data_IF_042620218470
#
_entry.id   IF_042620218470
#
_cell.length_a   1.000
_cell.length_b   1.000
_cell.length_c   1.000
_cell.angle_alpha   90.00
_cell.angle_beta   90.00
_cell.angle_gamma   90.00
#
_symmetry.space_group_name_H-M   'P 1'
#
loop_
_entity.id
_entity.type
_entity.pdbx_description
1 polymer ?
#
# COMPACT_ATOMS: atom_id res chain seq x y z
N UNK A 1 -57.65 -22.25 51.63
CA UNK A 1 -58.49 -21.38 51.85
C UNK A 1 -58.67 -20.35 50.58
N UNK A 2 -59.15 -20.63 49.93
CA UNK A 2 -60.21 -19.22 49.13
C UNK A 2 -61.43 -18.75 50.23
N UNK A 3 -61.58 -17.72 50.48
CA UNK A 3 -62.60 -16.85 49.17
C UNK A 3 -61.67 -15.62 49.04
N UNK A 4 -62.51 -14.76 48.03
CA UNK A 4 -63.05 -13.79 46.94
C UNK A 4 -63.70 -12.69 47.86
N UNK A 5 -64.32 -11.07 47.46
CA UNK A 5 -64.59 -11.14 45.97
C UNK A 5 -65.06 -9.56 45.88
N UNK A 6 -64.96 -9.14 44.54
CA UNK A 6 -65.72 -7.87 44.10
C UNK A 6 -65.53 -6.55 44.74
N UNK A 7 -65.28 -5.59 43.83
CA UNK A 7 -66.71 -4.97 42.97
C UNK A 7 -66.30 -3.68 42.31
N UNK A 8 -66.78 -3.17 41.08
CA UNK A 8 -67.85 -3.84 40.47
C UNK A 8 -68.26 -2.99 38.55
N UNK A 9 -68.62 -3.30 37.52
CA UNK A 9 -68.98 -2.68 36.42
C UNK A 9 -69.85 -1.17 36.55
N UNK A 10 -69.95 -0.85 35.87
CA UNK A 10 -70.76 -0.44 34.51
C UNK A 10 -71.25 0.50 33.90
N UNK A 11 -71.08 0.87 32.07
CA UNK A 11 -71.44 0.68 31.70
C UNK A 11 -71.86 3.15 31.56
N UNK A 12 -71.60 3.12 30.25
CA UNK A 12 -72.99 4.27 29.52
C UNK A 12 -71.77 4.54 28.17
N UNK A 13 -72.39 4.39 27.15
CA UNK A 13 -72.79 5.14 25.43
C UNK A 13 -72.17 5.81 25.09
N UNK A 14 -71.59 5.20 23.84
CA UNK A 14 -71.41 6.26 22.47
C UNK A 14 -72.41 7.07 22.16
N UNK A 15 -71.98 7.99 21.90
CA UNK A 15 -72.26 9.25 21.51
C UNK A 15 -71.19 9.72 20.33
N UNK A 16 -71.54 9.59 19.28
CA UNK A 16 -71.26 10.53 18.05
C UNK A 16 -71.41 11.93 18.21
N UNK A 17 -70.65 12.78 17.67
CA UNK A 17 -71.30 14.08 17.95
C UNK A 17 -69.82 14.88 17.06
N UNK A 18 -69.71 16.17 16.18
CA UNK A 18 -68.50 16.22 14.94
C UNK A 18 -68.41 17.01 16.05
N UNK A 19 -66.63 17.02 16.03
CA UNK A 19 -65.51 18.21 16.83
C UNK A 19 -64.95 18.54 15.08
N UNK A 20 -65.12 19.78 14.61
CA UNK A 20 -64.15 20.62 13.88
C UNK A 20 -63.59 21.09 14.51
N UNK A 21 -62.56 20.35 14.57
CA UNK A 21 -61.19 20.94 14.94
C UNK A 21 -60.60 21.97 13.48
N UNK A 22 -60.58 23.21 13.61
CA UNK A 22 -59.67 24.00 12.82
C UNK A 22 -58.55 24.01 12.86
N UNK A 23 -57.87 23.36 12.22
CA UNK A 23 -56.37 23.34 11.98
C UNK A 23 -56.07 24.95 12.14
N UNK A 24 -55.36 25.36 12.99
CA UNK A 24 -54.30 26.61 12.92
C UNK A 24 -53.24 25.98 12.36
N UNK A 25 -52.64 26.97 11.54
CA UNK A 25 -51.51 26.70 10.86
C UNK A 25 -50.42 26.93 11.70
N UNK A 26 -49.28 25.86 12.18
CA UNK A 26 -48.25 25.82 12.93
C UNK A 26 -47.21 26.94 12.27
N UNK A 27 -47.17 27.67 12.67
CA UNK A 27 -46.36 28.43 12.16
C UNK A 27 -44.72 27.82 12.04
N UNK A 28 -44.21 27.13 11.31
CA UNK A 28 -42.84 27.14 11.34
C UNK A 28 -41.67 28.65 11.54
N UNK A 29 -41.64 28.56 12.48
CA UNK A 29 -40.21 29.52 12.94
C UNK A 29 -38.49 29.15 12.40
N UNK A 30 -38.08 29.35 11.12
CA UNK A 30 -37.58 28.98 10.99
C UNK A 30 -36.41 30.16 11.56
N UNK A 31 -35.65 29.51 12.37
CA UNK A 31 -34.31 29.83 12.62
C UNK A 31 -33.51 30.25 11.70
N UNK A 32 -33.42 31.41 11.22
CA UNK A 32 -32.21 31.28 10.69
C UNK A 32 -30.93 31.71 11.21
N UNK A 33 -29.84 31.19 10.69
CA UNK A 33 -28.42 30.55 11.55
C UNK A 33 -27.51 31.92 11.31
N UNK A 34 -28.54 33.41 9.72
CA UNK A 34 -27.12 33.76 9.37
C UNK A 34 -27.68 35.21 9.30
N UNK A 35 -27.44 36.41 9.79
CA UNK A 35 -28.63 37.55 9.23
C UNK A 35 -27.90 38.48 7.99
N UNK A 36 -27.04 38.04 7.37
CA UNK A 36 -26.76 38.61 5.92
C UNK A 36 -27.43 38.31 4.96
N UNK A 37 -27.68 38.76 3.93
CA UNK A 37 -28.31 38.69 2.50
C UNK A 37 -27.74 37.87 1.86
N UNK A 38 -28.02 36.63 0.96
CA UNK A 38 -26.91 35.88 0.10
C UNK A 38 -26.54 36.67 -1.09
N UNK A 39 -25.13 37.28 -1.12
CA UNK A 39 -24.85 37.25 -2.09
C UNK A 39 -24.86 36.76 -3.42
N UNK A 40 -26.13 36.70 -4.23
CA UNK A 40 -25.74 36.06 -5.68
C UNK A 40 -24.73 35.71 -5.94
N UNK A 41 -24.44 34.74 -6.60
CA UNK A 41 -23.36 33.80 -7.33
C UNK A 41 -23.31 34.57 -8.60
N UNK A 42 -22.15 35.46 -8.65
CA UNK A 42 -21.85 35.87 -10.15
C UNK A 42 -21.67 34.96 -11.50
N UNK A 43 -22.48 34.47 -11.60
CA UNK A 43 -22.37 33.80 -12.90
C UNK A 43 -21.66 34.16 -14.07
N UNK A 44 -20.20 33.33 -14.35
CA UNK A 44 -19.32 33.91 -16.07
C UNK A 44 -20.42 33.73 -16.78
N UNK A 45 -20.62 34.45 -17.78
CA UNK A 45 -21.10 33.96 -19.39
C UNK A 45 -20.01 32.54 -19.56
N UNK A 46 -21.46 31.46 -19.47
CA UNK A 46 -20.67 30.21 -20.27
C UNK A 46 -19.88 31.03 -21.39
N UNK A 47 -18.86 31.45 -22.24
CA UNK A 47 -18.24 31.89 -23.40
C UNK A 47 -17.59 30.35 -23.91
N UNK A 48 -17.26 29.06 -23.18
CA UNK A 48 -17.24 28.17 -24.05
C UNK A 48 -18.34 27.04 -24.79
N UNK A 49 -18.33 28.12 -25.58
CA UNK A 49 -19.10 26.89 -27.21
C UNK A 49 -17.76 26.23 -27.25
N UNK A 50 -18.09 24.75 -26.95
CA UNK A 50 -17.13 23.26 -27.60
C UNK A 50 -17.50 22.46 -26.26
N UNK A 51 -17.40 21.36 -27.77
CA UNK A 51 -17.34 19.75 -26.48
C UNK A 51 -16.28 20.43 -25.37
N UNK A 52 -16.43 19.70 -24.09
CA UNK A 52 -15.42 19.70 -23.03
C UNK A 52 -14.31 19.38 -23.47
N UNK A 53 -13.36 20.11 -23.21
CA UNK A 53 -11.40 19.77 -23.47
C UNK A 53 -11.63 18.52 -23.12
N UNK A 54 -11.08 17.53 -23.91
CA UNK A 54 -10.50 16.16 -23.86
C UNK A 54 -9.62 16.65 -22.22
N UNK A 55 -9.84 15.40 -21.40
CA UNK A 55 -9.16 14.84 -20.18
C UNK A 55 -7.69 15.30 -20.59
N UNK A 56 -7.08 15.94 -19.38
CA UNK A 56 -5.57 16.30 -19.62
C UNK A 56 -4.67 15.02 -20.09
N UNK A 57 -4.31 14.84 -20.70
CA UNK A 57 -3.23 13.45 -20.75
C UNK A 57 -1.91 13.84 -20.13
N UNK A 58 -1.93 13.06 -19.10
CA UNK A 58 -0.32 13.08 -18.92
C UNK A 58 1.09 13.05 -19.58
N UNK A 59 1.83 14.07 -19.49
CA UNK A 59 2.94 14.15 -19.90
C UNK A 59 4.07 12.99 -19.78
N UNK A 60 4.15 12.43 -20.76
CA UNK A 60 5.60 11.66 -20.91
C UNK A 60 6.36 12.06 -20.19
N UNK A 61 6.81 12.21 -18.83
CA UNK A 61 7.92 12.35 -18.08
C UNK A 61 8.75 11.36 -17.99
N UNK A 62 9.98 12.09 -18.87
CA UNK A 62 11.27 11.51 -18.79
C UNK A 62 12.22 11.42 -17.69
N UNK A 63 12.59 10.03 -16.88
CA UNK A 63 13.38 10.08 -15.61
C UNK A 63 14.33 10.62 -15.58
N UNK A 64 15.38 10.65 -16.73
CA UNK A 64 16.37 11.36 -16.70
C UNK A 64 15.48 12.85 -16.25
N UNK A 65 15.17 13.26 -16.41
CA UNK A 65 14.96 15.14 -16.28
C UNK A 65 13.73 15.24 -14.44
N UNK A 66 13.35 14.22 -14.03
CA UNK A 66 13.35 14.18 -12.18
C UNK A 66 14.92 14.34 -12.04
N UNK A 67 15.64 13.05 -12.36
CA UNK A 67 16.74 13.45 -11.79
C UNK A 67 17.63 14.64 -11.85
N UNK A 68 17.59 15.17 -12.93
CA UNK A 68 18.56 16.78 -13.53
C UNK A 68 17.66 17.65 -12.49
N UNK A 69 15.94 17.34 -12.66
CA UNK A 69 15.28 18.84 -11.48
C UNK A 69 15.71 18.31 -10.30
N UNK A 70 16.30 17.67 -9.50
CA UNK A 70 16.45 16.99 -8.37
C UNK A 70 17.93 17.44 -7.66
N UNK A 71 19.50 17.33 -8.95
CA UNK A 71 20.15 17.58 -8.95
C UNK A 71 20.43 18.90 -9.16
N UNK A 72 19.41 20.13 -9.85
CA UNK A 72 19.29 21.45 -9.93
C UNK A 72 19.08 21.91 -8.79
N UNK A 73 17.73 21.59 -8.18
CA UNK A 73 16.72 21.82 -6.62
C UNK A 73 18.11 21.52 -5.36
N UNK A 74 18.81 20.94 -5.86
CA UNK A 74 19.99 20.76 -4.62
C UNK A 74 21.32 22.15 -4.58
N UNK A 75 21.55 21.84 -6.00
CA UNK A 75 22.68 22.89 -6.13
C UNK A 75 21.96 24.14 -5.50
N UNK A 76 20.47 24.87 -5.60
CA UNK A 76 20.33 25.74 -5.30
C UNK A 76 19.74 25.79 -4.02
N UNK A 77 19.73 24.59 -3.24
CA UNK A 77 19.62 24.49 -2.02
C UNK A 77 20.88 25.00 -1.66
N UNK A 78 21.77 24.04 -1.76
CA UNK A 78 23.03 24.28 -1.37
C UNK A 78 23.70 25.71 -1.13
N UNK A 79 23.47 26.55 -2.97
CA UNK A 79 23.82 27.63 -2.90
C UNK A 79 23.18 29.08 -1.57
N UNK A 80 21.84 28.48 -1.32
CA UNK A 80 20.68 29.07 -1.02
C UNK A 80 21.03 29.41 0.42
N UNK A 81 21.43 27.71 1.06
CA UNK A 81 22.33 27.75 2.47
C UNK A 81 23.36 28.17 2.71
N UNK A 82 24.68 28.20 1.86
CA UNK A 82 25.91 28.73 1.88
C UNK A 82 25.60 30.19 1.98
N UNK A 83 24.72 31.31 1.23
CA UNK A 83 24.34 32.39 1.10
C UNK A 83 23.27 33.18 2.62
N UNK A 84 22.83 31.93 2.99
CA UNK A 84 22.35 32.11 4.38
C UNK A 84 23.48 32.39 5.82
N UNK A 85 24.31 30.89 5.69
CA UNK A 85 25.21 30.68 6.51
C UNK A 85 26.34 32.16 6.30
N UNK A 86 26.81 33.08 5.32
CA UNK A 86 27.62 33.86 5.20
C UNK A 86 26.53 35.12 6.02
N UNK A 87 25.55 35.05 5.95
CA UNK A 87 25.16 36.20 6.37
C UNK A 87 24.53 35.88 7.71
N UNK A 88 24.64 35.19 8.24
CA UNK A 88 24.47 35.05 9.76
C UNK A 88 25.89 34.36 10.60
N UNK A 89 26.64 34.65 10.01
CA UNK A 89 27.94 35.04 11.03
C UNK A 89 27.84 33.47 11.51
N UNK A 90 27.26 32.36 11.69
CA UNK A 90 27.17 31.30 12.57
C UNK A 90 27.70 29.89 11.41
N UNK A 91 28.67 30.19 11.68
CA UNK A 91 29.62 29.24 10.45
C UNK A 91 29.75 27.71 10.88
N UNK A 92 29.01 27.67 11.95
CA UNK A 92 29.57 26.28 13.28
C UNK A 92 28.19 25.39 13.20
N UNK A 93 26.85 25.82 13.13
CA UNK A 93 26.06 25.01 13.86
C UNK A 93 25.48 24.15 12.56
N UNK A 94 25.24 24.27 11.93
CA UNK A 94 24.43 23.52 10.14
C UNK A 94 25.42 22.20 9.60
N UNK A 95 26.82 22.76 9.80
CA UNK A 95 27.57 21.48 9.18
C UNK A 95 27.23 19.88 9.42
N UNK A 96 26.59 20.03 10.62
CA UNK A 96 25.91 18.51 10.76
C UNK A 96 24.83 18.15 9.78
N UNK A 97 24.38 18.92 9.33
CA UNK A 97 22.86 18.61 8.38
C UNK A 97 23.40 18.54 7.42
N UNK A 98 24.64 19.01 6.76
CA UNK A 98 24.74 19.34 5.30
C UNK A 98 25.80 17.73 5.03
N UNK A 99 25.82 17.56 3.49
CA UNK A 99 25.93 16.04 3.01
C UNK A 99 27.70 16.68 3.13
N UNK A 100 28.37 15.08 4.34
CA UNK A 100 29.49 15.41 4.89
C UNK A 100 30.33 14.74 3.32
N UNK A 101 29.75 13.69 2.09
CA UNK A 101 30.24 12.89 1.74
C UNK A 101 30.13 13.30 -0.08
N UNK A 102 31.41 12.97 -0.37
CA UNK A 102 31.48 13.34 -2.03
C UNK A 102 31.06 11.80 -2.54
N UNK A 103 31.69 10.69 -2.18
CA UNK A 103 31.60 9.71 -3.54
C UNK A 103 30.94 8.53 -2.23
N UNK A 104 30.27 7.86 -3.07
CA UNK A 104 29.43 6.48 -2.78
C UNK A 104 30.16 5.35 -3.52
N UNK A 105 30.61 4.52 -2.87
CA UNK A 105 30.75 3.49 -3.81
C UNK A 105 30.56 1.64 -3.12
N UNK A 106 30.44 0.72 -3.50
CA UNK A 106 30.20 -1.02 -3.14
C UNK A 106 32.04 -1.34 -2.61
N UNK A 107 32.46 -1.40 -1.35
CA UNK A 107 33.52 -2.26 -1.13
C UNK A 107 33.38 -3.71 -0.83
N UNK A 108 34.05 -4.56 -1.38
CA UNK A 108 33.87 -5.43 -1.16
C UNK A 108 35.01 -5.94 -0.05
N UNK A 109 34.51 -7.22 0.93
CA UNK A 109 34.95 -7.37 1.88
C UNK A 109 34.66 -8.90 2.41
N UNK A 110 35.47 -9.70 3.17
CA UNK A 110 35.38 -10.97 3.83
C UNK A 110 34.19 -11.70 4.26
N UNK A 111 33.21 -10.84 4.54
CA UNK A 111 31.58 -10.50 4.84
C UNK A 111 30.51 -10.40 4.24
N UNK A 112 31.22 -9.98 3.03
CA UNK A 112 30.32 -8.98 2.02
C UNK A 112 30.56 -8.24 1.21
N UNK A 113 29.51 -7.36 0.90
CA UNK A 113 29.49 -6.37 -0.01
C UNK A 113 29.03 -5.17 1.21
N UNK A 114 29.94 -4.03 1.05
CA UNK A 114 29.89 -2.65 2.11
C UNK A 114 29.44 -2.08 1.25
N UNK A 115 28.76 -0.55 1.74
CA UNK A 115 28.65 0.65 1.04
C UNK A 115 29.37 1.44 1.67
N UNK A 116 30.41 2.02 1.47
CA UNK A 116 31.53 3.21 1.70
C UNK A 116 30.46 4.78 1.48
N UNK A 117 30.90 5.86 2.08
CA UNK A 117 30.75 6.93 1.89
C UNK A 117 32.12 7.51 2.11
N UNK A 118 33.13 8.03 1.00
CA UNK A 118 34.46 8.36 1.06
C UNK A 118 35.20 7.04 1.32
N UNK A 119 35.67 7.08 2.75
CA UNK A 119 36.42 6.18 3.40
C UNK A 119 35.72 5.17 4.50
N UNK A 120 34.11 5.60 4.74
CA UNK A 120 33.38 5.35 6.06
C UNK A 120 32.04 4.27 5.18
N UNK A 121 32.28 2.94 5.90
CA UNK A 121 30.90 2.12 6.01
C UNK A 121 29.77 2.82 6.46
N UNK A 122 28.66 2.48 5.34
CA UNK A 122 27.02 2.63 6.23
C UNK A 122 27.35 1.81 7.17
N UNK A 123 26.23 2.48 8.65
CA UNK A 123 26.29 1.68 9.77
C UNK A 123 24.72 1.39 9.94
N UNK A 124 24.04 0.60 10.51
CA UNK A 124 22.88 0.14 11.02
C UNK A 124 22.67 1.21 12.21
N UNK A 125 21.05 1.48 12.58
CA UNK A 125 21.29 2.27 13.77
C UNK A 125 21.99 1.57 15.12
N UNK A 126 22.05 0.27 14.90
CA UNK A 126 22.59 -0.72 15.96
C UNK A 126 24.07 -0.31 16.08
N UNK A 127 24.46 0.22 15.22
CA UNK A 127 26.36 0.67 14.56
C UNK A 127 27.08 0.32 14.06
N UNK A 128 26.32 -1.22 13.68
CA UNK A 128 27.16 -2.22 13.17
C UNK A 128 27.08 -1.81 11.47
N UNK A 129 28.18 -2.30 11.00
CA UNK A 129 28.27 -2.34 9.31
C UNK A 129 26.86 -2.69 8.60
N UNK A 130 26.49 -1.58 7.54
CA UNK A 130 25.67 -2.38 6.81
C UNK A 130 26.15 -3.69 5.90
N UNK A 131 26.41 -4.62 5.97
CA UNK A 131 26.92 -6.05 4.97
C UNK A 131 25.69 -6.60 4.07
N UNK A 132 25.66 -6.37 3.08
CA UNK A 132 24.86 -6.87 2.13
C UNK A 132 25.57 -7.77 1.69
N UNK A 133 24.92 -9.35 1.15
CA UNK A 133 25.35 -10.72 0.94
C UNK A 133 26.02 -10.54 -0.16
N UNK A 134 27.38 -11.11 -0.69
CA UNK A 134 28.09 -11.38 -2.28
C UNK A 134 26.91 -11.41 -3.30
N UNK A 135 26.42 -12.32 -2.81
CA UNK A 135 25.11 -12.42 -4.31
C UNK A 135 24.63 -11.66 -4.55
N UNK A 136 24.12 -10.47 -3.98
CA UNK A 136 23.58 -9.92 -3.94
C UNK A 136 24.10 -8.32 -4.59
N UNK A 137 24.86 -8.13 -5.87
CA UNK A 137 25.88 -6.60 -5.82
C UNK A 137 24.76 -6.20 -6.82
N UNK A 138 23.54 -6.28 -7.47
CA UNK A 138 22.68 -5.18 -7.40
C UNK A 138 21.72 -4.91 -6.51
N UNK A 139 21.95 -5.46 -5.25
CA UNK A 139 20.91 -4.42 -4.03
C UNK A 139 22.11 -3.63 -3.39
N UNK A 140 23.08 -4.19 -3.65
CA UNK A 140 24.31 -2.66 -2.76
C UNK A 140 24.29 -1.73 -3.72
N UNK A 141 24.82 -1.80 -5.10
CA UNK A 141 24.65 -1.15 -6.17
C UNK A 141 23.27 0.15 -5.88
N UNK A 142 22.12 -0.23 -5.89
CA UNK A 142 20.90 0.44 -5.59
C UNK A 142 21.18 1.09 -4.56
N UNK A 143 22.08 0.40 -3.04
CA UNK A 143 21.77 1.14 -1.86
C UNK A 143 22.62 2.42 -1.83
N UNK A 144 23.90 2.18 -2.89
CA UNK A 144 24.95 3.09 -2.83
C UNK A 144 24.19 4.37 -4.47
N UNK A 145 23.53 4.02 -4.95
CA UNK A 145 22.59 4.99 -5.80
C UNK A 145 21.65 6.15 -4.48
N UNK A 146 21.09 4.84 -3.75
CA UNK A 146 20.14 5.88 -2.44
C UNK A 146 21.23 6.62 -2.00
N UNK A 147 21.93 6.48 -1.80
CA UNK A 147 23.28 7.49 -0.27
C UNK A 147 23.90 8.38 -1.64
N UNK A 148 24.14 8.08 -2.89
CA UNK A 148 24.82 8.95 -3.25
C UNK A 148 23.51 10.16 -4.39
N UNK A 149 22.39 10.13 -4.06
CA UNK A 149 21.34 10.99 -4.39
C UNK A 149 20.83 11.95 -3.29
N UNK A 150 21.20 11.27 -2.25
CA UNK A 150 21.21 12.28 -0.73
C UNK A 150 21.91 13.76 -0.82
N UNK A 151 21.03 15.19 -0.59
CA UNK A 151 21.68 16.24 -0.96
C UNK A 151 21.97 16.65 0.77
N UNK A 152 21.48 16.07 1.84
CA UNK A 152 21.79 15.98 3.02
C UNK A 152 21.93 15.29 3.81
N UNK A 153 22.66 15.25 4.92
CA UNK A 153 22.98 14.22 6.11
C UNK A 153 21.61 13.71 6.89
N UNK A 154 20.62 15.12 7.06
CA UNK A 154 19.22 14.56 7.29
C UNK A 154 18.26 13.87 6.79
N UNK A 155 18.71 13.75 5.55
CA UNK A 155 18.05 13.26 4.71
C UNK A 155 18.22 11.37 4.61
N UNK A 156 19.37 11.18 5.05
CA UNK A 156 19.12 9.54 5.69
C UNK A 156 19.00 9.34 6.91
N UNK A 157 18.07 10.07 7.59
CA UNK A 157 17.21 9.88 8.70
C UNK A 157 15.67 9.31 8.07
N UNK A 158 15.70 9.68 6.84
CA UNK A 158 13.92 9.54 6.11
C UNK A 158 13.82 8.76 5.38
N UNK A 159 13.09 7.48 5.71
CA UNK A 159 13.23 6.18 5.20
C UNK A 159 12.50 6.29 3.77
N UNK A 160 11.53 7.18 3.78
CA UNK A 160 11.16 7.38 2.29
C UNK A 160 12.14 7.52 1.02
N UNK A 161 13.36 8.35 1.49
CA UNK A 161 14.23 8.37 0.53
C UNK A 161 15.43 7.67 0.74
N UNK A 162 15.80 6.54 2.14
CA UNK A 162 16.87 5.76 2.12
C UNK A 162 15.53 4.19 2.13
N UNK A 163 15.20 4.12 1.43
CA UNK A 163 14.01 2.59 1.35
C UNK A 163 14.88 1.27 1.30
N UNK A 164 15.72 0.94 0.34
CA UNK A 164 16.35 -0.30 0.22
C UNK A 164 17.48 -0.20 1.24
N UNK A 165 18.23 0.87 1.85
CA UNK A 165 18.72 0.79 3.42
C UNK A 165 18.15 0.41 4.49
N UNK A 166 17.22 1.17 4.79
CA UNK A 166 15.95 0.42 5.86
C UNK A 166 15.32 -0.70 5.64
N UNK A 167 14.90 -1.16 4.47
CA UNK A 167 14.92 -3.05 4.35
C UNK A 167 15.90 -3.73 4.72
N UNK A 168 17.08 -3.32 4.03
CA UNK A 168 18.60 -4.25 4.31
C UNK A 168 18.47 -3.96 5.48
N UNK A 169 18.54 -3.08 6.27
CA UNK A 169 18.69 -3.09 7.80
C UNK A 169 17.62 -3.75 8.64
N UNK A 170 16.62 -3.87 8.22
CA UNK A 170 15.37 -4.51 8.69
C UNK A 170 15.91 -6.39 8.66
N UNK A 171 16.23 -6.87 7.56
CA UNK A 171 16.46 -8.40 7.35
C UNK A 171 17.51 -8.45 8.10
N UNK A 172 18.82 -7.78 8.29
CA UNK A 172 19.62 -8.32 8.67
C UNK A 172 19.38 -8.08 10.88
N UNK A 173 18.70 -7.12 11.10
CA UNK A 173 17.72 -7.20 12.41
C UNK A 173 16.98 -8.60 12.78
N UNK A 174 16.48 -9.17 11.46
CA UNK A 174 15.70 -10.43 11.82
C UNK A 174 16.78 -11.22 11.76
N UNK A 175 18.02 -11.88 11.23
CA UNK A 175 18.95 -12.25 10.67
C UNK A 175 20.10 -12.34 12.40
N UNK A 176 20.18 -11.23 12.84
CA UNK A 176 20.84 -11.05 14.19
C UNK A 176 20.12 -11.65 15.04
N UNK A 177 18.68 -11.70 15.52
CA UNK A 177 17.47 -12.07 16.77
C UNK A 177 17.82 -13.69 16.35
N UNK A 178 17.48 -14.02 14.85
CA UNK A 178 17.88 -15.35 14.74
C UNK A 178 18.86 -16.23 15.07
N UNK A 179 19.95 -15.90 14.97
CA UNK A 179 21.49 -16.54 15.16
C UNK A 179 21.19 -16.42 16.79
N UNK A 180 21.01 -15.03 17.65
CA UNK A 180 20.22 -15.24 19.05
C UNK A 180 20.09 -16.17 19.70
N UNK A 181 19.11 -16.89 18.63
CA UNK A 181 18.31 -18.25 19.42
C UNK A 181 16.88 -17.55 19.09
N UNK A 182 16.25 -16.80 17.98
CA UNK A 182 14.96 -16.09 18.20
C UNK A 182 14.77 -15.07 18.99
N UNK A 183 13.48 -14.52 18.39
CA UNK A 183 12.64 -13.60 19.48
C UNK A 183 11.50 -12.78 18.68
N UNK A 184 11.21 -11.96 19.04
CA UNK A 184 9.65 -11.19 18.51
C UNK A 184 9.80 -10.61 17.91
N UNK A 185 10.93 -9.88 16.72
CA UNK A 185 10.92 -9.75 15.57
C UNK A 185 9.83 -10.78 14.69
N UNK A 186 10.65 -12.02 14.80
CA UNK A 186 9.81 -12.95 13.40
C UNK A 186 8.33 -13.02 13.80
N UNK A 187 7.88 -13.57 15.45
CA UNK A 187 6.65 -13.96 15.91
C UNK A 187 5.78 -12.44 15.44
N UNK A 188 6.20 -11.18 15.55
CA UNK A 188 5.61 -10.42 15.64
C UNK A 188 5.22 -9.84 13.41
N UNK A 189 6.26 -10.13 12.93
CA UNK A 189 5.98 -10.40 11.29
C UNK A 189 5.32 -11.17 10.84
N UNK A 190 5.27 -12.59 11.76
CA UNK A 190 4.58 -13.43 11.04
C UNK A 190 2.62 -13.23 11.78
N UNK A 191 2.74 -12.99 12.99
CA UNK A 191 1.74 -12.23 13.21
C UNK A 191 0.74 -11.06 12.60
N UNK A 192 1.22 -10.38 12.06
CA UNK A 192 0.99 -9.52 10.89
C UNK A 192 0.83 -9.67 9.58
N UNK A 193 1.72 -10.53 9.43
CA UNK A 193 1.15 -11.05 7.57
C UNK A 193 -0.09 -12.04 7.50
N UNK A 194 0.15 -12.86 8.93
CA UNK A 194 -1.39 -13.65 9.13
C UNK A 194 -2.86 -12.84 9.40
N UNK A 195 -2.53 -11.82 9.66
CA UNK A 195 -3.74 -10.92 9.80
C UNK A 195 -4.21 -10.56 8.57
N UNK A 196 -3.62 -10.13 7.12
CA UNK A 196 -3.67 -9.88 5.84
C UNK A 196 -4.41 -11.35 5.31
N UNK A 197 -3.98 -12.28 5.92
CA UNK A 197 -4.66 -13.51 4.93
C UNK A 197 -5.98 -13.57 5.00
N UNK A 198 -6.12 -13.51 6.35
CA UNK A 198 -8.10 -13.29 6.53
C UNK A 198 -8.78 -12.09 5.56
N UNK A 199 -8.02 -11.24 5.32
CA UNK A 199 -8.39 -9.60 4.39
C UNK A 199 -7.60 -9.42 3.21
N UNK A 200 -7.12 -10.58 2.72
CA UNK A 200 -6.50 -10.47 1.51
C UNK A 200 -7.67 -10.05 0.28
N UNK A 201 -6.75 -8.68 0.01
CA UNK A 201 -7.45 -8.25 -1.43
C UNK A 201 -7.64 -9.11 -2.58
N UNK A 202 -7.30 -10.34 -2.92
CA UNK A 202 -7.27 -10.67 -3.83
C UNK A 202 -8.45 -12.09 -3.71
N UNK A 203 -8.72 -12.47 -2.49
CA UNK A 203 -9.80 -13.05 -2.01
C UNK A 203 -10.98 -12.40 -1.51
N UNK A 204 -11.16 -10.95 -1.74
CA UNK A 204 -12.43 -10.24 -1.52
C UNK A 204 -12.86 -9.82 -2.75
N UNK A 205 -13.95 -10.59 -3.41
CA UNK A 205 -14.33 -10.50 -4.69
C UNK A 205 -15.86 -9.43 -4.01
N UNK A 206 -16.38 -8.53 -5.54
CA UNK A 206 -16.99 -8.03 -5.42
C UNK A 206 -18.56 -8.97 -5.45
N UNK A 207 -19.48 -8.42 -5.13
CA UNK A 207 -20.84 -9.46 -4.90
C UNK A 207 -21.08 -9.56 -6.57
N UNK A 208 -22.01 -10.62 -6.69
CA UNK A 208 -22.53 -10.68 -8.27
C UNK A 208 -23.60 -9.13 -8.70
N UNK A 209 -23.05 -9.45 -9.52
CA UNK A 209 -24.23 -8.00 -9.97
C UNK A 209 -25.10 -8.73 -10.30
N UNK A 210 -26.35 -7.57 -9.36
CA UNK A 210 -27.77 -7.85 -10.04
C UNK A 210 -28.06 -7.24 -11.32
N UNK A 211 -28.86 -7.28 -12.12
CA UNK A 211 -29.18 -6.67 -13.25
C UNK A 211 -29.09 -5.76 -13.24
N UNK A 212 -28.39 -4.03 -14.09
CA UNK A 212 -29.00 -2.76 -13.88
C UNK A 212 -30.83 -2.52 -14.40
N UNK A 213 -30.98 -1.75 -13.36
CA UNK A 213 -33.07 -1.65 -13.62
C UNK A 213 -33.02 -0.57 -15.40
N UNK A 214 -34.06 -1.17 -15.64
CA UNK A 214 -34.25 -0.63 -16.94
C UNK A 214 -34.14 1.10 -16.90
N UNK A 215 -33.06 1.35 -18.11
CA UNK A 215 -32.64 2.89 -18.33
C UNK A 215 -31.29 3.54 -17.60
N UNK A 216 -30.59 2.75 -16.66
CA UNK A 216 -29.46 2.49 -15.92
C UNK A 216 -28.60 2.69 -16.88
N UNK A 217 -27.55 3.93 -17.41
CA UNK A 217 -26.61 4.07 -18.13
C UNK A 217 -25.23 3.22 -18.08
N UNK A 218 -25.40 2.51 -19.02
CA UNK A 218 -24.02 1.05 -18.98
C UNK A 218 -23.33 1.87 -19.59
N UNK A 219 -22.35 2.31 -19.05
CA UNK A 219 -21.08 3.16 -19.36
C UNK A 219 -20.50 2.10 -20.09
N UNK A 220 -20.01 2.94 -21.35
CA UNK A 220 -19.65 2.23 -22.57
C UNK A 220 -18.41 0.98 -21.84
N UNK A 221 -17.51 1.48 -20.87
CA UNK A 221 -16.72 0.56 -20.17
C UNK A 221 -16.94 -0.29 -19.53
N UNK A 222 -18.11 -0.79 -19.00
CA UNK A 222 -18.66 -1.74 -18.42
C UNK A 222 -18.99 -3.07 -18.98
N UNK A 223 -18.13 -3.69 -20.10
CA UNK A 223 -17.87 -4.28 -20.55
C UNK A 223 -17.61 -6.04 -19.81
N UNK A 224 -16.92 -5.69 -18.44
CA UNK A 224 -17.00 -7.03 -17.77
C UNK A 224 -17.08 -6.47 -16.07
N UNK A 225 -18.33 -7.69 -15.38
CA UNK A 225 -18.28 -6.89 -13.87
C UNK A 225 -16.51 -6.84 -13.08
N UNK A 226 -16.51 -6.34 -12.25
CA UNK A 226 -15.42 -6.55 -11.30
C UNK A 226 -15.35 -7.66 -10.54
N UNK A 227 -16.08 -8.36 -10.14
CA UNK A 227 -16.12 -9.50 -9.81
C UNK A 227 -15.31 -10.66 -11.03
N UNK A 228 -15.85 -10.55 -11.97
CA UNK A 228 -15.18 -11.38 -12.78
C UNK A 228 -13.68 -10.98 -13.38
N UNK A 229 -13.07 -9.83 -13.75
CA UNK A 229 -12.06 -9.32 -13.29
C UNK A 229 -11.31 -9.65 -12.08
N UNK A 230 -11.36 -9.78 -10.79
CA UNK A 230 -10.92 -10.16 -9.73
C UNK A 230 -10.83 -11.81 -10.03
N UNK A 231 -11.72 -12.31 -10.28
CA UNK A 231 -11.60 -13.51 -10.58
C UNK A 231 -10.49 -14.11 -11.13
N UNK A 232 -10.24 -13.40 -12.26
CA UNK A 232 -9.66 -13.70 -13.50
C UNK A 232 -7.73 -13.23 -13.10
N UNK A 233 -7.55 -12.26 -12.37
CA UNK A 233 -6.40 -12.05 -11.46
C UNK A 233 -6.20 -12.55 -10.56
N UNK A 234 -6.97 -12.99 -9.90
CA UNK A 234 -6.63 -14.01 -8.38
C UNK A 234 -6.51 -15.38 -8.92
N UNK A 235 -7.56 -15.67 -9.63
CA UNK A 235 -7.47 -17.06 -9.57
C UNK A 235 -5.66 -17.82 -10.01
N UNK A 236 -5.33 -17.30 -11.22
CA UNK A 236 -3.94 -17.73 -11.80
C UNK A 236 -2.89 -17.80 -10.68
N UNK A 237 -2.88 -16.84 -9.64
CA UNK A 237 -2.24 -16.65 -8.16
C UNK A 237 -2.09 -17.79 -7.18
N UNK A 238 -3.35 -17.51 -7.09
CA UNK A 238 -4.24 -18.40 -6.19
C UNK A 238 -3.70 -20.30 -6.75
N UNK A 239 -3.81 -20.56 -7.79
CA UNK A 239 -3.54 -21.81 -8.50
C UNK A 239 -1.95 -21.99 -8.31
N UNK A 240 -1.26 -21.36 -8.93
CA UNK A 240 0.26 -21.13 -8.81
C UNK A 240 0.32 -21.52 -6.82
N UNK A 241 0.08 -21.10 -6.29
CA UNK A 241 0.17 -20.99 -4.65
C UNK A 241 -0.10 -22.14 -3.81
N UNK A 242 -1.32 -22.81 -4.59
CA UNK A 242 -1.82 -24.09 -3.87
C UNK A 242 -0.94 -25.60 -5.03
N UNK A 243 -0.68 -25.19 -6.09
CA UNK A 243 -0.14 -26.03 -6.74
C UNK A 243 1.88 -26.54 -6.23
N UNK A 244 2.30 -24.72 -6.28
CA UNK A 244 3.55 -25.06 -6.19
C UNK A 244 4.20 -24.57 -4.40
N UNK A 245 3.44 -23.81 -4.01
CA UNK A 245 4.06 -22.99 -2.49
C UNK A 245 3.60 -23.86 -1.17
N UNK A 246 2.73 -23.93 -1.68
CA UNK A 246 1.46 -24.97 -0.14
C UNK A 246 0.70 -26.06 -1.23
N UNK A 247 1.27 -27.41 -1.55
CA UNK A 247 0.44 -28.36 -2.40
C UNK A 247 -0.97 -28.90 -1.23
N UNK A 248 -1.91 -28.87 -1.40
CA UNK A 248 -2.84 -29.52 -0.57
C UNK A 248 -3.66 -29.30 0.35
N UNK A 249 -3.45 -27.46 0.43
CA UNK A 249 -4.29 -26.32 0.97
C UNK A 249 -5.67 -26.12 0.13
N UNK A 250 -6.49 -25.55 1.35
CA UNK A 250 -7.71 -24.63 0.12
C UNK A 250 -7.36 -23.37 0.62
N UNK A 251 -7.64 -22.77 -0.56
CA UNK A 251 -7.63 -21.25 -0.22
C UNK A 251 -8.94 -20.73 -0.41
N UNK A 252 -9.98 -20.03 0.61
CA UNK A 252 -11.59 -19.87 0.01
C UNK A 252 -11.34 -18.42 0.13
N UNK A 253 -12.42 -17.53 -0.80
CA UNK A 253 -12.83 -16.40 -0.59
C UNK A 253 -13.28 -16.00 0.83
N UNK A 254 -12.92 -14.91 1.10
CA UNK A 254 -13.05 -13.98 2.23
C UNK A 254 -14.41 -13.77 2.57
N UNK A 255 -14.59 -12.75 1.67
CA UNK A 255 -16.00 -11.97 1.70
C UNK A 255 -17.37 -13.39 1.05
N UNK A 256 -18.35 -12.93 1.48
CA UNK A 256 -19.60 -13.69 1.03
C UNK A 256 -20.33 -12.20 0.21
N UNK A 257 -21.17 -12.87 -0.70
CA UNK A 257 -21.84 -11.59 -1.67
C UNK A 257 -22.86 -10.86 -0.84
N UNK A 258 -23.18 -11.76 0.55
CA UNK A 258 -24.16 -10.81 1.72
C UNK A 258 -23.82 -10.99 2.81
N UNK A 259 -22.51 -9.99 3.10
CA UNK A 259 -21.63 -10.21 4.46
C UNK A 259 -20.22 -9.18 4.01
N UNK A 260 -20.23 -8.02 4.71
CA UNK A 260 -19.12 -7.66 4.83
C UNK A 260 -18.12 -8.29 5.82
N UNK A 261 -18.19 -8.94 6.69
CA UNK A 261 -17.64 -9.51 7.83
C UNK A 261 -16.88 -10.81 6.65
N UNK A 262 -15.68 -10.73 7.03
CA UNK A 262 -14.60 -11.51 6.62
C UNK A 262 -14.68 -13.13 7.17
N UNK A 263 -14.74 -14.26 6.39
CA UNK A 263 -14.79 -15.62 6.45
C UNK A 263 -13.44 -15.71 6.84
N UNK A 264 -13.16 -16.47 8.17
CA UNK A 264 -11.72 -16.89 8.11
C UNK A 264 -11.28 -17.85 7.12
N UNK A 265 -9.83 -18.22 6.62
CA UNK A 265 -9.66 -19.54 6.35
C UNK A 265 -9.48 -20.64 6.68
N UNK A 266 -9.70 -22.03 6.12
CA UNK A 266 -9.79 -22.94 6.88
C UNK A 266 -8.25 -23.06 8.24
N UNK A 267 -8.62 -24.21 9.41
CA UNK A 267 -7.43 -24.01 10.49
C UNK A 267 -6.05 -24.52 9.57
N UNK A 268 -6.16 -25.54 8.71
CA UNK A 268 -5.08 -26.20 8.59
C UNK A 268 -4.40 -25.07 7.26
N UNK A 269 -5.24 -24.50 6.63
CA UNK A 269 -4.95 -23.51 5.60
C UNK A 269 -3.54 -22.29 6.60
N UNK A 270 -4.21 -21.73 7.35
CA UNK A 270 -3.67 -20.99 8.71
C UNK A 270 -2.21 -21.58 8.86
N UNK A 271 -2.35 -23.06 9.23
CA UNK A 271 -1.61 -23.35 10.40
C UNK A 271 -0.38 -23.70 8.95
N UNK A 272 -0.26 -24.08 8.06
CA UNK A 272 0.85 -24.49 6.87
C UNK A 272 1.47 -23.15 6.45
N UNK A 273 0.46 -22.10 6.54
CA UNK A 273 0.86 -20.68 5.68
C UNK A 273 1.72 -20.23 6.97
N UNK A 274 1.54 -20.31 7.94
CA UNK A 274 2.29 -19.70 9.58
C UNK A 274 3.35 -20.21 9.31
N UNK A 275 3.33 -21.91 9.23
CA UNK A 275 4.64 -22.51 9.45
C UNK A 275 5.59 -22.59 8.29
N UNK A 276 5.07 -21.84 7.02
CA UNK A 276 5.64 -21.62 5.76
C UNK A 276 6.47 -20.23 6.26
N UNK A 277 5.92 -19.23 6.74
CA UNK A 277 5.80 -17.65 6.64
C UNK A 277 7.13 -17.67 7.67
N UNK A 278 6.88 -18.73 8.97
CA UNK A 278 7.79 -18.70 9.96
C UNK A 278 9.53 -18.79 9.51
N UNK A 279 9.01 -20.01 8.74
CA UNK A 279 10.29 -20.79 7.74
C UNK A 279 11.47 -20.18 7.46
N UNK A 280 10.82 -18.69 6.74
CA UNK A 280 11.30 -17.71 5.71
C UNK A 280 12.82 -17.33 5.93
N UNK A 281 13.78 -17.22 5.55
CA UNK A 281 14.80 -16.93 5.64
C UNK A 281 14.88 -15.16 5.48
N UNK A 282 15.59 -14.70 6.20
CA UNK A 282 15.98 -13.11 6.91
C UNK A 282 15.07 -12.35 5.59
N UNK A 283 15.98 -12.23 4.52
CA UNK A 283 15.74 -11.16 3.73
C UNK A 283 14.33 -11.67 3.00
N UNK A 284 13.82 -12.70 2.96
CA UNK A 284 12.76 -13.00 2.20
C UNK A 284 11.65 -12.99 3.27
N UNK A 285 12.09 -12.68 4.44
CA UNK A 285 10.63 -12.53 5.71
C UNK A 285 10.71 -10.80 5.42
N UNK A 286 11.60 -10.05 5.18
CA UNK A 286 11.35 -8.75 5.76
C UNK A 286 11.05 -8.49 4.17
N UNK A 287 11.61 -9.04 2.79
CA UNK A 287 11.28 -8.83 1.83
C UNK A 287 9.42 -8.97 1.70
N UNK A 288 8.75 -10.24 2.34
CA UNK A 288 7.67 -10.68 2.56
C UNK A 288 6.22 -9.55 2.81
N UNK A 289 7.17 -9.31 4.41
CA UNK A 289 6.79 -8.05 5.05
C UNK A 289 6.21 -6.61 4.16
N UNK A 290 7.63 -6.26 3.79
CA UNK A 290 7.48 -5.51 2.70
C UNK A 290 6.20 -5.69 1.43
N UNK A 291 6.08 -6.75 0.90
CA UNK A 291 5.41 -7.17 -0.15
C UNK A 291 3.93 -7.11 0.33
N UNK A 292 3.37 -7.48 1.21
CA UNK A 292 2.26 -7.31 2.36
C UNK A 292 1.43 -6.14 2.55
N UNK A 293 2.31 -5.39 3.20
CA UNK A 293 1.82 -4.20 3.70
C UNK A 293 1.62 -3.20 2.20
N UNK A 294 2.71 -3.26 1.51
CA UNK A 294 2.33 -2.29 -0.13
C UNK A 294 1.12 -3.04 -0.20
N UNK A 295 1.08 -4.05 -1.00
CA UNK A 295 -0.12 -4.98 -1.69
C UNK A 295 -1.46 -5.01 -0.76
N UNK A 296 -1.32 -4.53 0.48
CA UNK A 296 -2.25 -5.18 1.62
C UNK A 296 -2.87 -6.23 1.50
N UNK A 297 -1.89 -7.55 1.13
CA UNK A 297 -2.58 -9.09 0.92
C UNK A 297 -1.41 -9.78 0.69
N UNK A 298 -1.66 -11.16 1.65
CA UNK A 298 -0.56 -12.36 1.14
C UNK A 298 -0.11 -12.52 0.10
N UNK A 299 -1.65 -13.05 -0.56
CA UNK A 299 -1.19 -13.87 -1.80
C UNK A 299 0.09 -13.77 -2.77
N UNK A 300 -0.45 -12.26 -3.05
CA UNK A 300 0.28 -11.14 -4.16
C UNK A 300 1.79 -11.20 -3.98
N UNK A 301 1.57 -10.90 -2.70
CA UNK A 301 3.22 -10.61 -2.13
C UNK A 301 4.12 -11.73 -2.28
N UNK A 302 3.35 -13.35 -1.67
CA UNK A 302 4.35 -14.70 -1.59
C UNK A 302 4.52 -14.69 -3.09
N UNK A 303 3.07 -14.48 -4.28
CA UNK A 303 3.95 -14.73 -5.98
C UNK A 303 4.83 -13.97 -6.03
N UNK A 304 5.02 -12.69 -5.87
CA UNK A 304 6.14 -11.93 -6.17
C UNK A 304 7.44 -12.40 -5.45
N UNK A 305 7.01 -12.53 -4.00
CA UNK A 305 8.45 -13.21 -3.60
C UNK A 305 9.13 -14.30 -4.05
N UNK A 306 8.57 -15.38 -4.37
CA UNK A 306 8.44 -17.00 -4.96
C UNK A 306 9.22 -16.47 -6.62
N UNK A 307 8.66 -15.68 -7.27
CA UNK A 307 9.21 -15.35 -8.57
C UNK A 307 10.91 -14.57 -8.76
N UNK A 308 11.15 -13.85 -7.57
CA UNK A 308 12.37 -13.27 -7.44
C UNK A 308 13.50 -13.72 -6.58
N UNK A 309 12.72 -14.16 -5.55
CA UNK A 309 13.97 -14.90 -4.53
C UNK A 309 15.01 -16.16 -5.05
N UNK A 310 15.58 -15.64 -4.60
CA UNK A 310 17.27 -16.78 -5.06
C UNK A 310 16.81 -18.45 -3.79
N UNK A 311 16.68 -17.94 -2.94
CA UNK A 311 16.29 -18.73 -1.97
C UNK A 311 15.05 -20.08 -2.22
N UNK A 312 14.06 -19.23 -2.60
CA UNK A 312 12.96 -20.13 -3.19
C UNK A 312 12.91 -20.17 -5.22
N UNK A 313 14.19 -20.42 -5.27
CA UNK A 313 13.91 -20.11 -7.26
C UNK A 313 13.29 -21.73 -7.19
N UNK A 314 13.39 -22.99 -6.56
CA UNK A 314 13.21 -24.18 -6.82
C UNK A 314 11.60 -24.29 -6.87
N UNK A 315 10.67 -23.19 -6.22
CA UNK A 315 9.35 -23.32 -6.28
C UNK A 315 8.87 -22.42 -7.61
N UNK A 316 9.21 -21.81 -8.90
CA UNK A 316 9.60 -21.75 -9.51
C UNK A 316 8.67 -22.09 -10.61
N UNK A 317 8.27 -21.29 -11.28
CA UNK A 317 7.21 -22.21 -13.05
C UNK A 317 8.45 -21.47 -14.03
N UNK A 318 9.57 -21.83 -14.18
CA UNK A 318 10.35 -21.51 -15.40
C UNK A 318 10.05 -21.53 -16.60
N UNK A 319 8.87 -22.54 -16.81
CA UNK A 319 8.50 -23.19 -18.18
C UNK A 319 7.36 -21.67 -18.13
N UNK A 320 6.57 -20.56 -17.57
CA UNK A 320 5.91 -19.72 -17.95
C UNK A 320 6.99 -18.61 -18.95
N UNK A 321 6.07 -18.20 -20.26
CA UNK A 321 6.40 -17.53 -21.00
C UNK A 321 6.66 -16.02 -20.74
N UNK A 322 5.96 -15.36 -19.21
CA UNK A 322 6.25 -13.95 -18.79
C UNK A 322 6.07 -14.43 -17.15
N UNK A 323 7.18 -13.74 -16.76
CA UNK A 323 7.16 -13.52 -15.22
C UNK A 323 6.24 -12.78 -14.41
N UNK A 324 5.98 -13.22 -13.19
CA UNK A 324 5.19 -12.38 -12.25
C UNK A 324 6.20 -10.79 -11.98
N UNK A 325 6.25 -10.05 -12.20
CA UNK A 325 6.92 -8.87 -12.11
C UNK A 325 6.06 -7.55 -11.20
N UNK A 326 7.06 -6.17 -11.53
CA UNK A 326 6.08 -5.37 -10.42
C UNK A 326 5.04 -4.75 -10.82
N UNK A 327 4.79 -4.66 -12.39
CA UNK A 327 3.84 -4.46 -12.75
C UNK A 327 2.31 -5.46 -13.09
N UNK A 328 2.43 -6.43 -12.92
CA UNK A 328 1.34 -7.63 -12.43
C UNK A 328 1.10 -7.95 -10.71
N UNK A 329 2.06 -7.79 -10.13
CA UNK A 329 1.92 -7.62 -8.81
C UNK A 329 0.98 -5.97 -7.95
N UNK A 330 1.46 -4.79 -8.45
CA UNK A 330 0.96 -3.53 -8.80
C UNK A 330 -0.28 -3.67 -9.47
N UNK A 331 -0.72 -4.31 -10.22
CA UNK A 331 -2.21 -4.12 -11.17
C UNK A 331 -3.07 -5.18 -10.03
N UNK A 332 -2.30 -6.31 -9.73
CA UNK A 332 -3.31 -7.18 -8.53
C UNK A 332 -3.57 -6.55 -7.47
N UNK A 333 -2.81 -5.67 -6.51
CA UNK A 333 -3.15 -4.76 -5.60
C UNK A 333 -3.78 -3.82 -5.57
N UNK A 334 -3.64 -3.12 -6.86
CA UNK A 334 -4.50 -2.00 -7.18
C UNK A 334 -5.37 -1.79 -8.24
N UNK A 335 -6.27 -3.30 -8.05
CA UNK A 335 -7.17 -3.81 -9.60
C UNK A 335 -8.54 -3.12 -8.98
N UNK A 336 -9.24 -3.09 -8.29
CA UNK A 336 -10.83 -2.26 -7.85
C UNK A 336 -9.91 -0.54 -8.16
N UNK A 337 -8.86 0.11 -7.35
CA UNK A 337 -8.68 1.08 -7.63
C UNK A 337 -8.75 1.60 -9.28
N UNK A 338 -7.70 0.88 -9.91
CA UNK A 338 -7.60 1.26 -11.48
C UNK A 338 -9.32 0.91 -11.97
N UNK A 339 -9.63 -0.18 -11.80
CA UNK A 339 -11.22 -0.35 -12.23
C UNK A 339 -12.14 0.90 -12.39
N UNK A 340 -11.98 1.80 -10.77
CA UNK A 340 -12.95 2.60 -10.43
C UNK A 340 -12.56 3.87 -11.65
N UNK A 341 -11.05 4.46 -11.39
CA UNK A 341 -10.28 5.48 -11.68
C UNK A 341 -10.35 5.19 -13.45
N UNK A 342 -10.54 4.16 -14.04
CA UNK A 342 -11.24 4.04 -15.42
C UNK A 342 -12.11 4.57 -15.88
N UNK A 343 -13.49 4.24 -14.69
CA UNK A 343 -14.79 4.65 -14.77
C UNK A 343 -15.10 6.40 -14.62
N UNK A 344 -14.48 6.76 -14.04
CA UNK A 344 -14.13 8.23 -12.67
C UNK A 344 -13.20 8.80 -12.66
N UNK A 345 -12.68 8.84 -13.96
CA UNK A 345 -11.03 9.39 -13.67
C UNK A 345 -10.35 9.30 -12.51
N UNK A 346 -8.69 9.93 -12.81
CA UNK A 346 -7.94 9.40 -11.80
C UNK A 346 -8.42 10.66 -10.62
N UNK A 347 -7.73 10.78 -9.39
CA UNK A 347 -7.98 11.90 -8.24
C UNK A 347 -5.89 12.24 -8.38
N UNK A 348 -5.97 13.29 -9.15
CA UNK A 348 -4.38 13.96 -8.91
C UNK A 348 -3.74 14.33 -7.55
N UNK A 349 -2.14 14.23 -7.08
CA UNK A 349 -2.05 13.70 -5.53
C UNK A 349 -2.56 12.75 -4.95
N UNK A 350 -2.95 11.95 -5.31
CA UNK A 350 -3.83 10.73 -4.30
C UNK A 350 -3.54 9.38 -4.95
N UNK A 351 -4.34 9.14 -6.90
CA UNK A 351 -4.12 7.59 -7.14
C UNK A 351 -2.85 7.49 -7.96
N UNK A 352 -2.70 8.61 -8.46
CA UNK A 352 -0.68 8.57 -9.15
C UNK A 352 0.11 8.56 -8.16
N UNK A 353 0.09 8.92 -6.84
CA UNK A 353 0.95 9.03 -6.19
C UNK A 353 1.04 7.73 -5.83
N UNK A 354 -0.08 7.05 -5.35
CA UNK A 354 -0.04 6.23 -4.49
C UNK A 354 0.09 4.70 -5.49
N UNK A 355 -0.21 4.88 -7.07
CA UNK A 355 0.21 3.97 -8.31
C UNK A 355 1.43 3.61 -8.23
N UNK A 356 2.37 4.71 -8.06
CA UNK A 356 4.02 4.96 -7.86
C UNK A 356 4.81 4.51 -6.81
N UNK A 357 3.92 4.66 -5.29
CA UNK A 357 4.46 4.14 -4.44
C UNK A 357 4.22 2.94 -4.13
N UNK A 358 3.53 1.94 -4.65
CA UNK A 358 3.31 0.48 -4.74
C UNK A 358 3.74 -0.26 -5.44
N UNK A 359 4.83 0.40 -7.30
CA UNK A 359 5.54 -0.17 -7.56
C UNK A 359 6.64 0.02 -6.45
N UNK A 360 6.74 1.12 -6.29
CA UNK A 360 8.10 1.17 -5.80
C UNK A 360 8.48 0.78 -4.91
N UNK A 361 7.61 0.35 -3.76
CA UNK A 361 7.69 -0.53 -2.80
C UNK A 361 7.70 -2.46 -3.39
N UNK A 362 6.93 -2.40 -3.59
CA UNK A 362 7.07 -3.66 -4.38
C UNK A 362 8.16 -4.21 -4.90
N UNK A 363 8.76 -2.88 -5.97
CA UNK A 363 10.15 -3.38 -6.61
C UNK A 363 11.49 -3.24 -5.53
N UNK A 364 11.55 -2.52 -4.53
CA UNK A 364 12.59 -2.88 -2.80
C UNK A 364 12.15 -4.20 -2.74
N UNK A 365 11.23 -4.88 -2.81
CA UNK A 365 11.11 -6.53 -2.44
C UNK A 365 12.08 -7.26 -3.52
N UNK A 366 11.87 -7.13 -4.92
CA UNK A 366 12.99 -7.84 -5.69
C UNK A 366 13.80 -7.69 -5.30
N UNK A 367 14.48 -6.15 -5.49
CA UNK A 367 15.97 -5.89 -5.45
C UNK A 367 16.69 -6.77 -3.70
N UNK A 368 15.92 -6.79 -3.26
CA UNK A 368 16.20 -7.76 -1.87
C UNK A 368 16.32 -9.04 -2.21
N UNK A 369 15.39 -9.25 -2.61
CA UNK A 369 15.58 -10.89 -2.32
C UNK A 369 16.68 -11.46 -3.67
N UNK A 370 16.16 -10.72 -4.84
CA UNK A 370 16.86 -11.45 -6.03
C UNK A 370 18.54 -11.30 -5.53
N UNK A 371 19.29 -12.22 -6.23
CA UNK A 371 20.33 -12.48 -6.20
C UNK A 371 21.47 -12.91 -7.47
N UNK A 372 22.59 -12.68 -8.09
CA UNK A 372 23.79 -14.01 -8.97
C UNK A 372 23.18 -15.53 -8.53
N UNK A 373 23.25 -16.07 -9.17
CA UNK A 373 23.57 -17.94 -8.09
C UNK A 373 25.00 -17.92 -8.05
N UNK A 374 25.30 -18.77 -7.13
CA UNK A 374 26.02 -18.72 -6.52
C UNK A 374 27.08 -19.55 -7.14
#
# INVERSE_FOLDING_TARGET
>A
MKPSSQTTFLNGAKAFGPCTRTLRPQFYIQRNLHTSPPNPATVAPITASGPPPTAPVPSADHVDSRVSRRRKQAELLKRGQDLRNVASGKGGGTAKMKRFWKEVHVKHSDEGLQIHLDKRPVRRPTKEVLVVPHHKPHLASAIALEWDLLVSAQQALMHHLIPLTSLVSRALDIADEDAAGGGPIRENIVKTVMRYLDTDSLLCWAPEAEADPPGYEVHVERTESLRSIQKRTAQPIISFLTQRVWPGIEIVPVLDSNSIFPRSQPQMTKDVIRGWVSGLPAFELAGLERGVLAGKGLLGAVRLLVEWSTELAHLRDDTAEKKFDVEEAAKAASLEVDWQTGMWGEVEDTHDVDKEDVRRQLGSVILLVSGEKP
#
